data_IF_152378124852
#
_entry.id   IF_152378124852
#
_cell.length_a   1.000
_cell.length_b   1.000
_cell.length_c   1.000
_cell.angle_alpha   90.00
_cell.angle_beta   90.00
_cell.angle_gamma   90.00
#
_symmetry.space_group_name_H-M   'P 1'
#
loop_
_entity.id
_entity.type
_entity.pdbx_description
1 polymer ?
#
# COMPACT_ATOMS: atom_id res chain seq x y z
N UNK A 1 -9.68 19.80 -16.06
CA UNK A 1 -9.16 19.73 -15.02
C UNK A 1 -10.07 18.91 -14.50
N UNK A 2 -9.05 18.33 -13.50
CA UNK A 2 -9.39 17.35 -12.73
C UNK A 2 -9.06 17.80 -11.53
N UNK A 3 -8.56 19.32 -11.60
CA UNK A 3 -8.31 19.75 -9.97
C UNK A 3 -9.17 19.84 -8.98
N UNK A 4 -10.63 19.10 -9.64
CA UNK A 4 -11.66 19.42 -8.44
C UNK A 4 -11.90 17.79 -8.02
N UNK A 5 -11.55 16.91 -8.92
CA UNK A 5 -11.46 15.36 -8.11
C UNK A 5 -10.12 15.80 -7.21
N UNK A 6 -8.91 16.43 -7.41
CA UNK A 6 -7.97 16.74 -6.62
C UNK A 6 -8.38 17.13 -5.47
N UNK A 7 -9.44 18.34 -5.16
CA UNK A 7 -9.42 18.70 -4.03
C UNK A 7 -10.15 17.31 -3.31
N UNK A 8 -11.24 16.64 -3.66
CA UNK A 8 -11.82 16.03 -2.68
C UNK A 8 -10.91 14.47 -2.37
N UNK A 9 -9.40 14.58 -3.15
CA UNK A 9 -8.58 13.38 -2.92
C UNK A 9 -7.18 14.19 -2.11
N UNK A 10 -6.90 13.03 -1.20
CA UNK A 10 -5.47 14.01 -0.60
C UNK A 10 -4.31 13.15 -1.16
N UNK A 11 -3.39 14.02 -1.53
CA UNK A 11 -2.14 14.08 -2.60
C UNK A 11 -1.63 11.87 -1.80
N UNK A 12 -1.27 11.26 -2.95
CA UNK A 12 -0.78 10.50 -2.64
C UNK A 12 0.36 10.20 -3.12
N UNK A 13 1.69 9.96 -2.49
CA UNK A 13 2.61 9.65 -2.77
C UNK A 13 3.67 8.92 -2.14
N UNK A 14 5.30 8.38 -2.16
CA UNK A 14 5.76 7.43 -1.29
C UNK A 14 7.11 7.22 -1.66
N UNK A 15 8.26 7.16 -0.55
CA UNK A 15 9.67 7.47 -1.35
C UNK A 15 10.59 6.42 0.09
N UNK A 16 11.27 5.81 -1.13
CA UNK A 16 12.33 4.70 -0.21
C UNK A 16 13.38 5.11 -0.48
N UNK A 17 14.38 4.84 0.70
CA UNK A 17 15.55 5.22 0.09
C UNK A 17 16.25 3.93 0.41
N UNK A 18 17.06 3.24 -1.01
CA UNK A 18 17.78 2.02 -0.89
C UNK A 18 17.01 0.80 -0.52
N UNK A 19 15.46 0.73 -0.52
CA UNK A 19 14.81 0.42 -0.44
C UNK A 19 15.24 -0.44 1.41
N UNK A 20 15.12 0.71 1.91
CA UNK A 20 15.27 0.34 3.14
C UNK A 20 14.79 1.50 4.11
N UNK A 21 13.13 0.90 4.27
CA UNK A 21 11.93 1.76 4.76
C UNK A 21 11.35 2.35 3.95
N UNK A 22 10.33 2.68 4.04
CA UNK A 22 9.33 3.40 2.82
C UNK A 22 8.69 4.69 3.61
N UNK A 23 8.19 5.79 3.12
CA UNK A 23 7.52 6.59 3.75
C UNK A 23 6.09 7.15 3.04
N UNK A 24 4.78 6.89 3.07
CA UNK A 24 3.97 6.88 2.38
C UNK A 24 2.95 7.71 2.83
N UNK A 25 1.96 9.04 2.25
CA UNK A 25 1.87 9.79 2.39
C UNK A 25 -0.10 9.47 1.80
N UNK A 26 -0.95 10.30 2.15
CA UNK A 26 -2.51 10.14 1.38
C UNK A 26 -2.93 8.54 1.81
N UNK A 27 -2.88 8.26 2.68
CA UNK A 27 -3.12 6.71 3.08
C UNK A 27 -4.60 6.98 4.31
N UNK A 28 -5.44 6.08 4.00
CA UNK A 28 -6.81 6.59 4.54
C UNK A 28 -6.99 5.51 5.88
N UNK A 29 -6.32 4.53 5.58
CA UNK A 29 -6.18 3.12 6.40
C UNK A 29 -5.08 2.33 6.34
N UNK A 30 -4.97 1.70 7.61
CA UNK A 30 -4.20 0.19 7.27
C UNK A 30 -5.03 -0.90 7.06
N UNK A 31 -4.97 -1.61 6.68
CA UNK A 31 -6.36 -2.95 6.17
C UNK A 31 -5.16 -4.02 7.10
N UNK A 32 -4.19 -4.20 7.23
CA UNK A 32 -3.58 -5.17 7.94
C UNK A 32 -1.95 -4.70 7.57
N UNK A 33 -1.11 -5.62 8.41
CA UNK A 33 0.40 -5.49 8.42
C UNK A 33 1.36 -6.69 9.17
N UNK A 34 2.13 -7.06 8.76
CA UNK A 34 3.16 -7.95 9.84
C UNK A 34 4.49 -7.98 9.16
N UNK A 35 5.23 -8.60 9.42
CA UNK A 35 6.66 -8.61 9.59
C UNK A 35 7.25 -8.66 7.67
N UNK A 36 6.51 -9.55 6.79
CA UNK A 36 6.33 -10.04 5.21
C UNK A 36 5.19 -8.47 4.80
N UNK A 37 4.42 -8.38 5.38
CA UNK A 37 3.65 -6.94 4.61
C UNK A 37 2.59 -6.27 5.17
N UNK A 38 2.40 -5.39 4.10
CA UNK A 38 1.48 -4.23 4.86
C UNK A 38 0.34 -3.89 4.02
N UNK A 39 -0.86 -3.74 3.78
CA UNK A 39 -1.95 -3.23 3.04
C UNK A 39 -2.67 -2.22 3.68
N UNK A 40 -2.43 -1.23 2.81
CA UNK A 40 -3.10 -0.01 3.27
C UNK A 40 -4.50 0.27 1.97
N UNK A 41 -5.04 1.41 2.67
CA UNK A 41 -5.60 1.84 1.34
C UNK A 41 -5.29 3.55 1.59
N UNK A 42 -5.21 3.97 -0.34
CA UNK A 42 -4.60 5.32 -0.19
C UNK A 42 -6.10 5.69 -0.76
N UNK A 43 -6.12 7.17 -0.99
CA UNK A 43 -6.37 7.95 -2.27
C UNK A 43 -6.28 7.39 -3.48
N UNK A 44 -5.30 6.81 -4.07
CA UNK A 44 -4.88 6.20 -5.42
C UNK A 44 -5.52 4.68 -5.49
N UNK A 45 -6.18 4.18 -4.67
CA UNK A 45 -6.33 2.57 -4.44
C UNK A 45 -5.57 1.84 -3.09
N UNK A 46 -6.16 0.60 -3.31
CA UNK A 46 -5.65 -0.01 -2.00
C UNK A 46 -3.85 -0.56 -2.30
N UNK A 47 -2.98 -0.35 -1.39
CA UNK A 47 -1.66 -0.53 -2.05
C UNK A 47 -0.87 -1.80 -0.99
N UNK A 48 -0.25 -2.74 -1.60
CA UNK A 48 0.43 -3.84 -0.85
C UNK A 48 2.15 -3.46 -0.78
N UNK A 49 3.21 -3.78 0.32
CA UNK A 49 4.03 -3.35 0.59
C UNK A 49 4.91 -4.50 0.91
N UNK A 50 5.63 -5.52 0.09
CA UNK A 50 5.83 -6.49 0.95
C UNK A 50 7.73 -6.22 1.25
N UNK A 51 8.43 -7.28 1.60
CA UNK A 51 9.35 -6.82 2.31
C UNK A 51 9.81 -8.32 3.72
N UNK A 52 10.82 -7.67 3.75
CA UNK A 52 11.49 -8.11 5.41
C UNK A 52 11.76 -7.70 7.04
N UNK A 53 11.18 -8.04 7.50
CA UNK A 53 11.23 -7.61 8.96
C UNK A 53 10.66 -6.22 8.99
N UNK A 54 9.91 -5.71 8.13
CA UNK A 54 9.05 -4.80 8.17
C UNK A 54 7.95 -4.60 8.97
N UNK A 55 8.42 -3.35 10.01
CA UNK A 55 7.40 -2.32 10.91
C UNK A 55 7.06 -1.15 10.76
N UNK A 56 5.65 -0.87 11.13
CA UNK A 56 4.87 0.49 10.99
C UNK A 56 5.47 1.50 11.86
N UNK A 57 6.41 2.41 11.97
CA UNK A 57 6.64 3.07 12.78
C UNK A 57 6.35 4.34 13.10
N UNK A 58 5.78 5.10 11.96
CA UNK A 58 4.35 5.87 12.52
C UNK A 58 3.62 5.70 11.73
N UNK A 59 2.16 5.88 12.48
CA UNK A 59 0.82 5.56 11.93
C UNK A 59 0.21 6.49 11.83
N UNK A 60 -0.08 7.39 11.60
CA UNK A 60 -0.73 8.90 11.51
C UNK A 60 -2.12 8.98 10.17
N UNK A 61 -3.11 8.45 10.76
CA UNK A 61 -4.17 8.56 9.43
C UNK A 61 -4.83 9.47 9.68
N UNK A 62 -4.59 10.78 10.47
CA UNK A 62 -5.17 12.13 10.65
C UNK A 62 -4.26 12.63 9.39
N UNK A 63 -3.55 12.91 9.36
CA UNK A 63 -2.61 13.33 8.10
C UNK A 63 -2.27 12.69 6.77
N UNK A 64 -2.58 11.23 7.03
CA UNK A 64 -3.00 9.77 6.16
C UNK A 64 -0.99 10.05 6.23
N UNK A 65 0.04 9.69 6.71
CA UNK A 65 1.36 9.06 6.80
C UNK A 65 1.42 8.19 7.19
N UNK A 66 1.84 6.96 6.81
CA UNK A 66 2.77 5.83 7.43
C UNK A 66 4.17 5.83 7.05
N UNK A 67 5.28 5.11 8.06
CA UNK A 67 6.17 5.01 7.66
C UNK A 67 6.76 3.80 8.00
N UNK A 68 7.16 2.97 7.58
CA UNK A 68 7.23 1.69 7.72
C UNK A 68 8.84 1.02 7.45
N UNK A 69 9.76 0.59 8.57
CA UNK A 69 11.29 0.17 8.21
C UNK A 69 11.28 -1.48 7.79
N UNK A 70 12.31 -1.51 7.60
CA UNK A 70 12.91 -3.03 7.14
C UNK A 70 12.94 -2.89 5.23
N UNK A 71 13.33 -3.87 5.05
CA UNK A 71 13.44 -4.20 3.73
C UNK A 71 12.46 -4.74 2.68
N UNK A 72 12.41 -3.26 1.94
CA UNK A 72 11.77 -3.22 0.87
C UNK A 72 11.25 -4.01 0.11
N UNK A 73 10.80 -5.40 -0.36
CA UNK A 73 11.49 -6.38 -1.76
C UNK A 73 10.39 -5.67 -2.84
N UNK A 74 8.62 -5.25 -2.61
CA UNK A 74 8.15 -5.05 -3.60
C UNK A 74 6.99 -4.02 -3.16
N UNK A 75 6.16 -3.35 -4.26
CA UNK A 75 4.97 -2.92 -3.79
C UNK A 75 4.20 -2.82 -4.89
N UNK A 76 2.62 -2.44 -4.77
CA UNK A 76 1.84 -2.47 -5.85
C UNK A 76 0.51 -1.97 -5.36
N UNK A 77 -0.43 -2.06 -6.30
CA UNK A 77 -1.59 -1.12 -6.07
C UNK A 77 -2.36 -2.44 -6.48
N UNK A 78 -3.71 -2.67 -5.90
CA UNK A 78 -4.61 -3.27 -6.51
C UNK A 78 -6.28 -3.08 -6.43
N UNK A 79 -7.13 -3.51 -6.47
CA UNK A 79 -8.96 -3.25 -6.71
C UNK A 79 -9.00 -4.03 -5.50
N UNK A 80 -10.02 -3.66 -4.40
CA UNK A 80 -10.61 -3.98 -3.40
C UNK A 80 -11.75 -4.96 -3.83
N UNK A 81 -11.48 -6.10 -4.57
CA UNK A 81 -11.93 -6.97 -4.81
C UNK A 81 -11.22 -8.38 -4.16
N UNK A 82 -11.48 -8.90 -3.03
CA UNK A 82 -10.75 -9.91 -2.98
C UNK A 82 -10.96 -11.46 -3.25
N UNK A 83 -11.85 -11.75 -3.17
CA UNK A 83 -12.80 -12.92 -4.17
C UNK A 83 -11.81 -12.85 -5.52
N UNK A 84 -12.20 -11.99 -6.14
CA UNK A 84 -12.00 -12.24 -7.49
C UNK A 84 -10.59 -11.99 -7.61
N UNK A 85 -9.49 -11.11 -6.70
CA UNK A 85 -8.25 -11.35 -6.92
C UNK A 85 -7.82 -12.66 -6.92
N UNK A 86 -8.17 -13.22 -5.44
CA UNK A 86 -7.62 -14.39 -5.41
C UNK A 86 -7.83 -15.27 -6.21
N UNK A 87 -8.80 -15.30 -6.79
CA UNK A 87 -9.21 -16.40 -7.86
C UNK A 87 -8.50 -16.38 -9.08
N UNK A 88 -8.09 -15.02 -9.54
CA UNK A 88 -7.59 -14.67 -10.82
C UNK A 88 -6.12 -15.50 -9.98
N UNK A 89 -5.52 -14.90 -8.94
CA UNK A 89 -4.36 -15.26 -9.08
C UNK A 89 -3.47 -17.06 -9.43
N UNK A 90 -4.72 -17.44 -8.77
CA UNK A 90 -4.69 -18.82 -8.67
C UNK A 90 -4.85 -19.57 -10.06
N UNK A 91 -6.08 -19.16 -10.89
CA UNK A 91 -6.01 -19.69 -11.94
C UNK A 91 -5.31 -19.34 -13.06
N UNK A 92 -4.48 -18.33 -12.76
CA UNK A 92 -3.68 -18.04 -13.70
C UNK A 92 -2.84 -19.11 -14.12
N UNK A 93 -2.00 -19.50 -12.56
CA UNK A 93 -0.88 -20.07 -12.70
C UNK A 93 -1.55 -21.36 -13.26
N UNK A 94 -2.94 -21.99 -13.05
CA UNK A 94 -2.64 -22.96 -13.00
C UNK A 94 -3.66 -23.15 -14.40
N UNK A 95 -3.24 -23.11 -14.70
CA UNK A 95 -3.27 -22.97 -16.17
C UNK A 95 -3.79 -22.88 -16.72
N UNK A 96 -3.44 -23.18 -16.05
CA UNK A 96 -3.47 -22.93 -16.40
C UNK A 96 -3.43 -23.05 -16.78
#
# INVERSE_FOLDING_TARGET
>A
MNERSDINKAAHSFSSKMRNGIYIDGVSDVISFDEGGVVLTTSCGNMAIEGEQLHVTVLNITDGIVEISGKIGGLYYFEDKPAVKSGLFRKRKDGD
#
